data_IF_600784934432
#
_entry.id   IF_600784934432
#
_cell.length_a   1.000
_cell.length_b   1.000
_cell.length_c   1.000
_cell.angle_alpha   90.00
_cell.angle_beta   90.00
_cell.angle_gamma   90.00
#
_symmetry.space_group_name_H-M   'P 1'
#
loop_
_entity.id
_entity.type
_entity.pdbx_description
1 polymer ?
#
# COMPACT_ATOMS: atom_id res chain seq x y z
N UNK A 1 12.52 -13.51 7.42
CA UNK A 1 11.39 -13.46 6.75
C UNK A 1 10.57 -12.04 7.33
N UNK A 2 10.99 -10.94 7.91
CA UNK A 2 10.96 -9.63 7.23
C UNK A 2 11.23 -9.28 5.94
N UNK A 3 12.37 -9.87 5.20
CA UNK A 3 12.85 -9.56 3.85
C UNK A 3 11.86 -9.56 2.56
N UNK A 4 11.01 -11.23 3.15
CA UNK A 4 10.17 -11.69 1.69
C UNK A 4 9.04 -10.54 1.66
N UNK A 5 8.58 -10.53 2.78
CA UNK A 5 7.51 -9.45 3.22
C UNK A 5 7.27 -8.27 2.44
N UNK A 6 8.56 -7.64 2.45
CA UNK A 6 9.30 -6.05 2.29
C UNK A 6 9.00 -6.18 0.90
N UNK A 7 9.82 -7.08 0.19
CA UNK A 7 9.76 -7.00 -1.31
C UNK A 7 8.26 -7.72 -1.99
N UNK A 8 7.60 -8.48 -1.73
CA UNK A 8 6.53 -8.61 -2.23
C UNK A 8 5.30 -7.06 -2.07
N UNK A 9 5.24 -6.86 -0.54
CA UNK A 9 5.01 -5.62 -0.64
C UNK A 9 5.16 -4.21 -1.64
N UNK A 10 6.39 -4.26 -2.00
CA UNK A 10 6.91 -3.41 -2.61
C UNK A 10 6.76 -3.80 -4.18
N UNK A 11 6.32 -4.89 -4.85
CA UNK A 11 5.85 -4.95 -5.76
C UNK A 11 4.55 -4.97 -6.10
N UNK A 12 3.86 -5.40 -5.03
CA UNK A 12 2.76 -5.33 -5.17
C UNK A 12 2.18 -3.96 -5.45
N UNK A 13 3.13 -2.61 -4.28
CA UNK A 13 2.92 -1.36 -4.20
C UNK A 13 3.42 -0.33 -5.72
N UNK A 14 4.24 -0.70 -6.31
CA UNK A 14 4.79 -0.57 -7.46
C UNK A 14 3.99 -0.96 -8.48
N UNK A 15 3.62 -2.00 -8.96
CA UNK A 15 2.13 -2.80 -9.64
C UNK A 15 1.10 -1.32 -9.46
N UNK A 16 0.27 -1.23 -8.66
CA UNK A 16 -0.66 -0.31 -7.98
C UNK A 16 -0.58 1.05 -8.39
N UNK A 17 0.77 1.39 -8.59
CA UNK A 17 1.50 2.80 -8.82
C UNK A 17 1.78 3.00 -10.25
N UNK A 18 2.17 1.71 -11.14
CA UNK A 18 2.57 1.67 -12.50
C UNK A 18 1.05 1.82 -13.17
N UNK A 19 -0.12 1.08 -12.41
CA UNK A 19 -1.79 1.26 -12.79
C UNK A 19 -2.20 2.78 -12.75
N UNK A 20 -1.27 3.56 -12.58
CA UNK A 20 -1.94 5.16 -12.15
C UNK A 20 -2.72 5.39 -11.22
N UNK A 21 -2.78 4.34 -10.39
CA UNK A 21 -3.53 4.25 -8.90
C UNK A 21 -3.49 5.10 -7.91
N UNK A 22 -2.35 5.44 -7.69
CA UNK A 22 -1.60 6.06 -6.60
C UNK A 22 0.03 6.95 -7.09
N UNK A 23 0.76 7.73 -6.81
CA UNK A 23 1.24 8.95 -7.18
C UNK A 23 3.09 8.14 -6.65
N UNK A 24 2.28 8.33 -5.40
CA UNK A 24 3.72 7.59 -4.34
C UNK A 24 2.77 6.90 -3.23
N UNK A 25 3.53 6.08 -2.52
CA UNK A 25 3.40 5.10 -1.31
C UNK A 25 4.88 5.50 -0.44
N UNK A 26 4.68 5.22 0.98
CA UNK A 26 5.82 4.52 1.96
C UNK A 26 5.55 3.63 2.45
N UNK A 27 6.51 3.04 2.97
CA UNK A 27 6.32 1.55 3.70
C UNK A 27 7.28 2.35 5.24
N UNK A 28 6.25 2.15 6.45
CA UNK A 28 7.08 2.85 7.81
C UNK A 28 7.07 1.81 8.59
N UNK A 29 7.93 1.20 8.99
CA UNK A 29 8.03 -0.14 10.18
C UNK A 29 8.51 0.77 11.57
N UNK A 30 7.64 0.45 12.26
CA UNK A 30 7.68 0.94 13.63
C UNK A 30 8.59 -0.02 14.53
N UNK A 31 9.37 -1.24 14.43
CA UNK A 31 9.72 -1.99 14.74
C UNK A 31 9.97 -3.51 13.70
N UNK A 32 11.33 -4.23 13.96
CA UNK A 32 11.25 -5.66 13.68
C UNK A 32 10.05 -6.74 13.40
N UNK A 33 8.90 -6.39 14.46
CA UNK A 33 8.13 -7.45 14.32
C UNK A 33 6.84 -6.91 14.59
N UNK A 34 6.39 -5.62 13.96
CA UNK A 34 5.58 -4.68 13.83
C UNK A 34 4.58 -5.05 12.57
N UNK A 35 3.47 -4.54 12.50
CA UNK A 35 2.89 -5.03 10.99
C UNK A 35 3.42 -3.14 10.30
N UNK A 36 3.84 -3.37 9.03
CA UNK A 36 3.98 -2.25 8.45
C UNK A 36 3.25 -1.21 8.48
N UNK A 37 3.17 0.08 8.63
CA UNK A 37 1.76 1.18 8.20
C UNK A 37 2.03 1.52 6.50
N UNK A 38 1.48 1.30 5.66
CA UNK A 38 1.71 1.47 4.36
C UNK A 38 0.68 3.57 4.33
N UNK A 39 1.37 4.14 3.76
CA UNK A 39 1.12 5.47 3.02
C UNK A 39 1.17 5.66 1.89
N UNK A 40 -0.34 5.63 1.42
CA UNK A 40 -0.80 6.57 0.30
C UNK A 40 -1.19 7.19 -0.58
N UNK A 41 -0.62 8.05 -1.68
CA UNK A 41 -0.70 9.08 -1.74
C UNK A 41 -1.80 8.91 -3.09
N UNK A 42 -2.71 8.96 -3.41
CA UNK A 42 -4.21 8.69 -4.37
C UNK A 42 -3.60 9.87 -5.71
N UNK A 43 -4.05 9.57 -7.12
CA UNK A 43 -4.41 10.21 -8.28
C UNK A 43 -5.41 10.95 -7.74
N UNK A 44 -5.27 12.26 -8.30
CA UNK A 44 -6.32 13.14 -8.41
C UNK A 44 -7.85 12.63 -8.67
N UNK A 45 -7.78 11.95 -9.55
CA UNK A 45 -9.06 11.43 -10.45
C UNK A 45 -9.82 9.97 -9.75
N UNK A 46 -9.00 9.65 -8.51
CA UNK A 46 -9.04 7.91 -8.27
C UNK A 46 -9.58 8.46 -6.89
N UNK A 47 -11.39 7.68 -6.93
CA UNK A 47 -11.55 7.46 -5.45
C UNK A 47 -11.25 6.83 -4.69
N UNK A 48 -11.57 7.11 -3.48
CA UNK A 48 -10.71 6.33 -1.92
C UNK A 48 -11.20 5.12 -2.03
N UNK A 49 -12.82 4.61 -2.43
CA UNK A 49 -13.08 3.45 -2.30
C UNK A 49 -12.48 2.73 -3.16
N UNK A 50 -12.51 2.97 -4.62
CA UNK A 50 -11.93 2.12 -5.96
C UNK A 50 -10.80 1.78 -5.49
N UNK A 51 -9.87 2.78 -4.91
CA UNK A 51 -8.14 2.55 -4.74
C UNK A 51 -8.27 1.35 -3.54
N UNK A 52 -9.14 1.54 -2.38
CA UNK A 52 -8.97 0.89 -1.27
C UNK A 52 -9.21 -0.19 -1.86
N UNK A 53 -10.48 -0.84 -2.41
CA UNK A 53 -10.64 -2.11 -2.90
C UNK A 53 -9.94 -2.31 -3.68
N UNK A 54 -8.97 -1.95 -4.78
CA UNK A 54 -7.72 -2.37 -5.31
C UNK A 54 -6.98 -3.17 -4.51
N UNK A 55 -6.66 -1.75 -3.52
CA UNK A 55 -5.11 -2.23 -2.53
C UNK A 55 -5.76 -3.33 -1.54
N UNK A 56 -6.86 -3.26 -1.45
CA UNK A 56 -7.27 -5.19 -0.68
C UNK A 56 -7.04 -6.07 -1.29
N UNK A 57 -7.56 -6.15 -2.92
CA UNK A 57 -7.38 -7.32 -3.40
C UNK A 57 -5.50 -7.74 -3.83
N UNK A 58 -4.82 -6.33 -3.98
CA UNK A 58 -3.12 -6.47 -4.09
C UNK A 58 -2.42 -6.93 -3.49
N UNK A 59 -2.96 -6.46 -2.22
CA UNK A 59 -2.36 -6.75 -0.50
C UNK A 59 -3.05 -8.01 0.03
N UNK A 60 -3.66 -9.15 -0.64
CA UNK A 60 -4.41 -9.70 0.12
C UNK A 60 -3.28 -11.06 0.72
N UNK A 61 -3.52 -11.10 2.11
CA UNK A 61 -2.89 -11.81 2.59
C UNK A 61 -1.10 -11.05 3.28
N UNK A 62 -0.73 -9.68 2.42
CA UNK A 62 0.38 -9.12 3.18
C UNK A 62 -0.05 -7.80 3.96
N UNK A 63 -1.24 -7.29 4.06
CA UNK A 63 -1.38 -6.45 4.86
C UNK A 63 -2.98 -6.52 5.36
N UNK A 64 -3.55 -5.65 6.13
CA UNK A 64 -4.61 -5.34 6.84
C UNK A 64 -4.86 -4.02 6.37
N UNK A 65 -6.17 -3.88 5.96
CA UNK A 65 -6.88 -2.47 5.79
C UNK A 65 -6.94 -1.61 6.35
N UNK A 66 -6.24 -1.86 7.83
CA UNK A 66 -6.26 -1.16 9.11
C UNK A 66 -4.66 -0.51 9.12
N UNK A 67 -3.48 -1.40 8.40
CA UNK A 67 -2.57 -0.56 7.72
C UNK A 67 -2.26 0.49 7.24
N UNK A 68 -3.79 0.59 6.13
CA UNK A 68 -3.28 1.31 4.61
C UNK A 68 -3.76 3.23 5.36
N UNK A 69 -3.11 3.85 5.17
CA UNK A 69 -3.45 5.33 4.90
C UNK A 69 -3.66 5.84 3.99
N UNK A 70 -4.59 6.45 3.06
CA UNK A 70 -4.79 7.48 2.08
C UNK A 70 -4.32 8.44 2.61
N UNK A 71 -3.30 9.32 1.81
CA UNK A 71 -3.58 10.41 2.43
C UNK A 71 -3.84 11.29 0.93
N UNK A 72 -4.17 12.38 1.04
CA UNK A 72 -4.69 13.66 -0.01
C UNK A 72 -3.30 14.27 -0.39
N UNK A 73 -2.96 14.42 -1.22
CA UNK A 73 -1.84 15.56 -1.73
C UNK A 73 -2.08 16.94 -1.47
#
# INVERSE_FOLDING_TARGET
>A
MTVQLHDLLTEALESIKSGGLIRRYSLVWAGRSEAPRIIVWKSADVSDAALRRTMMRSLAGLAAESQIVIEKD
#
